data_IF_327813161777
#
_entry.id   IF_327813161777
#
_cell.length_a   1.000
_cell.length_b   1.000
_cell.length_c   1.000
_cell.angle_alpha   90.00
_cell.angle_beta   90.00
_cell.angle_gamma   90.00
#
_symmetry.space_group_name_H-M   'P 1'
#
loop_
_entity.id
_entity.type
_entity.pdbx_description
1 polymer ?
#
# COMPACT_ATOMS: atom_id res chain seq x y z
N UNK A 1 -10.10 0.53 30.80
CA UNK A 1 -9.85 -0.88 29.67
C UNK A 1 -10.33 -0.76 28.65
N UNK A 2 -11.68 -1.11 28.63
CA UNK A 2 -12.17 -1.65 27.70
C UNK A 2 -12.22 -0.73 26.50
N UNK A 3 -12.72 0.61 27.05
CA UNK A 3 -12.28 1.98 25.75
C UNK A 3 -10.63 1.64 25.13
N UNK A 4 -10.07 0.71 25.74
CA UNK A 4 -8.38 0.72 25.41
C UNK A 4 -8.26 0.51 24.28
N UNK A 5 -9.11 -1.03 24.40
CA UNK A 5 -9.33 -2.29 23.45
C UNK A 5 -9.93 -1.32 21.88
N UNK A 6 -10.29 -0.17 22.20
CA UNK A 6 -11.02 -0.26 20.94
C UNK A 6 -10.15 1.00 20.38
N UNK A 7 -9.61 1.51 20.35
CA UNK A 7 -8.34 2.64 20.41
C UNK A 7 -7.35 1.50 20.03
N UNK A 8 -6.86 0.55 20.72
CA UNK A 8 -5.87 -0.15 20.55
C UNK A 8 -5.89 -0.87 19.37
N UNK A 9 -7.47 -1.15 18.75
CA UNK A 9 -7.93 -1.84 17.59
C UNK A 9 -7.80 -1.40 16.55
N UNK A 10 -7.97 0.34 16.53
CA UNK A 10 -7.89 1.58 15.80
C UNK A 10 -6.75 1.48 15.06
N UNK A 11 -5.78 1.49 16.15
CA UNK A 11 -4.13 1.62 15.97
C UNK A 11 -3.73 0.44 15.10
N UNK A 12 -4.06 -0.58 15.50
CA UNK A 12 -3.60 -1.88 14.49
C UNK A 12 -4.09 -1.65 13.28
N UNK A 13 -5.04 -1.39 13.02
CA UNK A 13 -6.08 -0.85 11.74
C UNK A 13 -5.00 -0.14 10.94
N UNK A 14 -4.93 0.70 11.44
CA UNK A 14 -3.98 1.95 10.65
C UNK A 14 -2.81 1.43 10.77
N UNK A 15 -2.25 0.76 11.17
CA UNK A 15 -0.74 0.04 11.04
C UNK A 15 -0.87 -0.96 9.79
N UNK A 16 -1.17 -1.90 9.85
CA UNK A 16 -1.75 -2.68 8.84
C UNK A 16 -1.55 -1.88 7.58
N UNK A 17 -2.51 -0.78 7.50
CA UNK A 17 -2.96 0.06 6.30
C UNK A 17 -1.05 0.70 5.92
N UNK A 18 -0.44 1.07 6.55
CA UNK A 18 1.32 1.79 6.66
C UNK A 18 1.88 0.35 6.44
N UNK A 19 1.78 -0.71 6.41
CA UNK A 19 2.52 -1.53 6.46
C UNK A 19 2.54 -2.13 4.91
N UNK A 20 1.31 -2.04 4.61
CA UNK A 20 0.63 -2.38 2.96
C UNK A 20 1.26 -1.22 2.06
N UNK A 21 1.42 0.16 2.64
CA UNK A 21 1.58 1.13 1.94
C UNK A 21 3.43 0.91 1.92
N UNK A 22 3.93 0.79 2.95
CA UNK A 22 5.51 0.76 2.92
C UNK A 22 5.85 -0.29 2.26
N UNK A 23 5.07 -1.77 1.92
CA UNK A 23 5.56 -2.49 0.88
C UNK A 23 5.75 -1.96 -0.67
N UNK A 24 4.48 -0.82 -0.68
CA UNK A 24 3.98 -0.86 -2.02
C UNK A 24 5.28 0.05 -2.29
N UNK A 25 5.45 0.96 -1.60
CA UNK A 25 6.32 1.95 -1.70
C UNK A 25 7.89 1.28 -1.42
N UNK A 26 8.26 0.37 -1.20
CA UNK A 26 9.34 -0.43 -1.28
C UNK A 26 9.60 -0.82 -2.83
N UNK A 27 8.42 -1.71 -3.23
CA UNK A 27 8.62 -2.34 -4.59
C UNK A 27 8.49 -0.62 -6.02
N UNK A 28 8.20 -0.15 -5.58
CA UNK A 28 8.15 1.36 -6.31
C UNK A 28 9.38 1.78 -6.70
N UNK A 29 10.07 1.65 -5.58
CA UNK A 29 11.31 2.07 -5.33
C UNK A 29 12.28 1.13 -6.39
N UNK A 30 11.90 0.21 -6.02
CA UNK A 30 12.72 -0.79 -7.20
C UNK A 30 12.68 -0.93 -8.62
N UNK A 31 11.28 -0.37 -8.63
CA UNK A 31 11.27 -0.24 -10.03
C UNK A 31 11.69 1.12 -10.93
N UNK A 32 11.78 2.03 -9.86
CA UNK A 32 12.37 3.15 -10.53
C UNK A 32 11.13 4.00 -11.31
N UNK A 33 11.84 5.38 -11.51
CA UNK A 33 10.58 6.22 -12.42
C UNK A 33 8.95 6.70 -11.48
N UNK A 34 9.22 6.15 -10.06
CA UNK A 34 7.70 6.73 -9.58
C UNK A 34 7.95 7.50 -8.56
N UNK A 35 8.82 8.14 -8.63
CA UNK A 35 9.36 9.48 -7.22
C UNK A 35 8.05 10.52 -7.15
N UNK A 36 7.70 10.57 -8.02
CA UNK A 36 6.69 11.43 -7.18
C UNK A 36 5.41 10.74 -6.34
N UNK A 37 4.88 9.28 -6.91
CA UNK A 37 3.71 8.81 -6.47
C UNK A 37 4.06 7.91 -5.13
N UNK A 38 5.99 8.18 -5.30
CA UNK A 38 6.58 7.60 -3.63
C UNK A 38 5.97 8.86 -2.82
N UNK A 39 6.32 10.14 -3.20
CA UNK A 39 6.43 11.15 -2.34
C UNK A 39 5.15 11.70 -1.95
N UNK A 40 3.97 11.25 -2.87
CA UNK A 40 2.64 11.17 -2.15
C UNK A 40 1.90 10.14 -1.00
N UNK A 41 2.76 9.07 -1.16
CA UNK A 41 2.17 8.04 -0.42
C UNK A 41 2.85 8.05 1.00
N UNK A 42 4.40 8.65 1.06
CA UNK A 42 4.91 8.73 2.37
C UNK A 42 4.30 9.61 3.05
N UNK A 43 3.98 11.20 2.32
CA UNK A 43 3.39 11.97 2.75
C UNK A 43 2.17 11.44 3.63
N UNK A 44 0.97 10.57 2.49
CA UNK A 44 -0.51 10.09 3.08
C UNK A 44 0.14 9.72 4.31
N UNK A 45 0.77 8.40 4.68
CA UNK A 45 1.82 7.88 5.75
C UNK A 45 1.60 8.40 7.29
N UNK A 46 2.40 9.57 6.44
CA UNK A 46 2.92 10.29 7.78
C UNK A 46 1.81 11.35 8.56
N UNK A 47 0.68 11.89 7.73
CA UNK A 47 -0.56 12.18 7.97
C UNK A 47 -1.64 11.14 8.59
N UNK A 48 -1.36 10.02 8.59
CA UNK A 48 -2.34 9.09 9.33
C UNK A 48 -3.85 8.90 8.14
N UNK A 49 -3.55 9.55 6.64
CA UNK A 49 -4.57 9.50 6.42
C UNK A 49 -5.31 8.64 6.18
N UNK A 50 -6.82 8.26 6.22
CA UNK A 50 -7.31 7.04 6.17
C UNK A 50 -7.92 6.81 4.77
N UNK A 51 -7.42 7.80 3.81
CA UNK A 51 -7.70 7.45 2.36
C UNK A 51 -6.17 7.19 1.33
N UNK A 52 -5.08 6.37 2.47
CA UNK A 52 -3.79 6.52 1.98
C UNK A 52 -3.98 5.24 1.21
N UNK A 53 -4.60 4.10 1.26
CA UNK A 53 -4.68 3.26 0.15
C UNK A 53 -5.56 3.52 -0.69
N UNK A 54 -6.36 4.20 -1.05
CA UNK A 54 -7.73 4.54 -1.91
C UNK A 54 -6.92 4.83 -3.42
N UNK A 55 -6.75 4.81 -3.93
CA UNK A 55 -6.23 5.10 -5.26
C UNK A 55 -4.82 4.28 -5.70
N UNK A 56 -4.13 3.90 -4.63
CA UNK A 56 -3.05 3.20 -4.70
C UNK A 56 -3.50 1.46 -5.25
N UNK A 57 -4.88 1.08 -5.05
CA UNK A 57 -4.82 -0.17 -5.75
C UNK A 57 -5.25 0.01 -7.18
N UNK A 58 -5.21 1.20 -7.84
CA UNK A 58 -5.64 1.77 -9.21
C UNK A 58 -4.18 1.91 -9.72
N UNK A 59 -3.67 2.16 -9.04
CA UNK A 59 -2.14 2.68 -9.80
C UNK A 59 -1.49 1.53 -9.85
N UNK A 60 -1.40 0.58 -8.97
CA UNK A 60 -0.46 -0.80 -8.72
C UNK A 60 -1.23 -1.54 -10.11
N UNK A 61 -2.35 -1.71 -10.36
CA UNK A 61 -3.28 -2.10 -10.78
C UNK A 61 -2.37 -1.60 -12.76
N UNK A 62 -2.65 -0.40 -12.37
CA UNK A 62 -1.92 0.35 -14.21
C UNK A 62 -0.42 0.02 -14.60
N UNK A 63 0.12 -0.13 -13.14
CA UNK A 63 1.40 -0.35 -13.43
C UNK A 63 1.67 -1.80 -13.63
N UNK A 64 1.13 -2.95 -12.77
CA UNK A 64 1.34 -4.07 -13.20
C UNK A 64 0.46 -4.39 -14.85
N UNK A 65 -0.42 -3.96 -15.29
CA UNK A 65 -0.53 -3.72 -16.69
C UNK A 65 0.58 -4.11 -17.89
N UNK A 66 1.30 -2.90 -17.65
CA UNK A 66 2.33 -2.74 -18.00
C UNK A 66 3.79 -4.01 -18.50
N UNK A 67 3.42 -4.87 -17.33
CA UNK A 67 4.47 -6.17 -17.05
C UNK A 67 4.14 -7.13 -17.82
N UNK A 68 4.61 -8.54 -18.02
CA UNK A 68 4.28 -9.60 -18.66
C UNK A 68 4.06 -9.98 -17.49
N UNK A 69 2.81 -11.07 -17.80
CA UNK A 69 1.78 -11.76 -17.05
C UNK A 69 3.36 -12.73 -16.52
N UNK A 70 3.11 -13.32 -14.82
CA UNK A 70 3.93 -14.25 -14.29
C UNK A 70 5.41 -13.46 -14.43
N UNK A 71 5.96 -12.68 -14.28
CA UNK A 71 7.18 -12.22 -14.51
C UNK A 71 7.23 -11.84 -12.80
N UNK A 72 9.09 -11.59 -12.37
CA UNK A 72 8.55 -11.41 -10.84
C UNK A 72 7.84 -10.04 -10.31
N UNK A 73 8.03 -9.26 -11.24
CA UNK A 73 7.57 -7.71 -11.08
C UNK A 73 6.24 -7.65 -11.32
N UNK A 74 5.23 -8.95 -12.14
CA UNK A 74 3.97 -8.54 -11.88
C UNK A 74 3.12 -8.98 -10.32
N UNK A 75 4.16 -10.40 -10.21
CA UNK A 75 3.74 -11.04 -9.16
C UNK A 75 3.68 -10.15 -7.71
N UNK A 76 4.90 -9.20 -7.49
CA UNK A 76 5.29 -8.83 -6.47
C UNK A 76 4.39 -7.36 -6.86
N UNK A 77 3.62 -7.35 -7.85
CA UNK A 77 2.40 -6.19 -7.73
C UNK A 77 1.29 -6.67 -7.19
N UNK A 78 0.97 -8.03 -7.74
CA UNK A 78 -0.25 -8.84 -7.19
C UNK A 78 -0.35 -9.63 -5.86
N UNK A 79 1.00 -9.38 -5.50
CA UNK A 79 0.62 -9.84 -3.72
C UNK A 79 0.34 -8.75 -3.08
N UNK A 80 0.78 -7.16 -3.52
CA UNK A 80 0.39 -6.13 -2.84
C UNK A 80 -0.70 -5.74 -3.15
N UNK A 81 -1.26 -5.91 -4.18
CA UNK A 81 -3.02 -5.83 -4.74
C UNK A 81 -3.36 -6.69 -4.21
N UNK A 82 -3.10 -8.21 -3.41
CA UNK A 82 -4.26 -8.64 -3.13
C UNK A 82 -4.30 -8.62 -1.82
N UNK A 83 -3.36 -7.86 -0.88
CA UNK A 83 -3.28 -7.33 0.65
C UNK A 83 -4.18 -6.06 0.64
N UNK A 84 -3.94 -5.48 -0.83
CA UNK A 84 -4.95 -4.41 -0.20
C UNK A 84 -6.53 -5.01 -0.40
N UNK A 85 -6.42 -5.62 -1.14
CA UNK A 85 -8.36 -6.31 -1.58
C UNK A 85 -8.53 -6.76 -0.15
N UNK A 86 -7.66 -8.16 0.34
CA UNK A 86 -7.96 -8.88 1.32
C UNK A 86 -7.55 -8.72 2.92
N UNK A 87 -6.67 -7.54 2.93
CA UNK A 87 -6.19 -7.19 4.17
C UNK A 87 -6.94 -5.69 5.01
N UNK A 88 -8.19 -5.97 4.66
CA UNK A 88 -9.34 -4.83 4.92
C UNK A 88 -10.64 -4.95 5.11
#
# INVERSE_FOLDING_TARGET
MIQNSKVITENEFMQKRKIILLRAVATLKRLGGNESLIEELVDKARQNDETMLDGLLEKLTELQSGYREKSSTYCRLQEIIDEIEGGC
#
